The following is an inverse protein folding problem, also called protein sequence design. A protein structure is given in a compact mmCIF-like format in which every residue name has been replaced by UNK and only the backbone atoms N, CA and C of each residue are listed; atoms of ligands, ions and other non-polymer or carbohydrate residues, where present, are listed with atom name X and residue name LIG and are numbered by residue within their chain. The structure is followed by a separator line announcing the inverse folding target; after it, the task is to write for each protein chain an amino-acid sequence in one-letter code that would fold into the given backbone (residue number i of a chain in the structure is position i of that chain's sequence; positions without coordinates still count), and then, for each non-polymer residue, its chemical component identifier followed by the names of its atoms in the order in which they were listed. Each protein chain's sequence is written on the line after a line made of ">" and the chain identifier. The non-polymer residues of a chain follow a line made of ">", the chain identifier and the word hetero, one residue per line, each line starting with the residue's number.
data_IF_401808781030
#
_entry.id   IF_401808781030
#
_cell.length_a   1.000
_cell.length_b   1.000
_cell.length_c   1.000
_cell.angle_alpha   90.00
_cell.angle_beta   90.00
_cell.angle_gamma   90.00
#
_symmetry.space_group_name_H-M   'P 1'
#
loop_
_entity.id
_entity.type
_entity.pdbx_description
1 polymer ?
#
# COMPACT_ATOMS: atom_id res chain seq x y z
N UNK A 1 -0.56 24.39 5.35
CA UNK A 1 0.79 23.70 4.55
C UNK A 1 1.29 22.75 5.66
N UNK A 2 0.91 21.22 4.68
CA UNK A 2 1.39 20.34 5.71
C UNK A 2 2.66 20.08 5.52
N UNK A 3 3.56 19.74 7.43
CA UNK A 3 4.64 19.33 7.33
C UNK A 3 5.50 18.40 7.32
N UNK A 4 4.68 17.41 6.29
CA UNK A 4 5.61 16.39 5.59
C UNK A 4 6.31 17.05 4.50
N UNK A 5 7.63 16.75 4.53
CA UNK A 5 8.59 16.22 3.50
C UNK A 5 8.26 15.10 2.53
N UNK A 6 7.81 15.04 1.32
CA UNK A 6 7.84 13.55 0.52
C UNK A 6 9.19 13.49 0.04
N UNK A 7 9.09 12.12 -0.14
CA UNK A 7 10.54 12.04 -0.66
C UNK A 7 10.32 10.65 -1.85
N UNK A 8 10.92 10.63 -2.84
CA UNK A 8 11.25 9.39 -4.07
C UNK A 8 11.89 8.67 -2.84
N UNK A 9 11.20 7.21 -3.24
CA UNK A 9 12.12 6.07 -2.28
C UNK A 9 12.10 4.56 -3.35
N UNK A 10 13.81 4.28 -3.38
CA UNK A 10 13.68 2.95 -3.60
C UNK A 10 13.01 1.79 -3.39
N UNK A 11 12.48 0.85 -4.21
CA UNK A 11 11.51 -0.04 -3.14
C UNK A 11 12.10 -1.76 -4.08
N UNK A 12 12.48 -2.74 -3.40
CA UNK A 12 12.82 -3.83 -4.02
C UNK A 12 14.47 -3.19 -4.45
N UNK A 13 15.01 -3.33 -3.92
CA UNK A 13 16.39 -3.13 -4.53
C UNK A 13 16.92 -1.88 -5.56
N UNK A 14 15.81 -1.10 -5.50
CA UNK A 14 15.59 0.29 -6.71
C UNK A 14 15.11 -0.09 -7.95
N UNK A 15 14.50 -1.88 -8.19
CA UNK A 15 13.68 -1.65 -9.42
C UNK A 15 12.08 -1.33 -9.42
N UNK A 16 11.60 -0.85 -7.86
CA UNK A 16 10.71 0.35 -8.12
C UNK A 16 10.80 1.18 -7.37
N UNK A 17 10.48 2.41 -7.84
CA UNK A 17 10.30 3.63 -6.88
C UNK A 17 8.90 4.14 -6.48
N UNK A 18 8.46 4.49 -5.08
CA UNK A 18 7.98 5.70 -4.88
C UNK A 18 7.63 6.51 -4.35
N UNK A 19 6.45 7.74 -3.92
CA UNK A 19 7.03 8.99 -3.01
C UNK A 19 6.09 8.94 -2.29
N UNK A 20 6.62 8.71 -0.87
CA UNK A 20 5.42 9.13 0.33
C UNK A 20 6.69 9.57 1.60
N UNK A 21 5.76 10.32 2.58
CA UNK A 21 6.85 11.34 3.70
C UNK A 21 7.42 10.61 3.99
N UNK A 22 8.70 11.41 4.80
CA UNK A 22 9.62 10.83 5.38
C UNK A 22 9.09 10.75 6.80
N UNK A 23 8.25 10.67 7.23
CA UNK A 23 8.01 10.23 8.94
C UNK A 23 7.77 8.77 8.88
N UNK A 24 7.80 8.20 7.65
CA UNK A 24 7.63 6.29 7.38
C UNK A 24 8.97 5.75 7.54
N UNK A 25 9.42 5.39 8.22
CA UNK A 25 10.21 4.80 8.38
C UNK A 25 10.27 2.87 8.32
N UNK A 26 11.32 2.49 7.31
CA UNK A 26 10.94 0.93 6.69
C UNK A 26 11.39 0.26 7.70
N UNK A 27 11.16 -1.07 7.89
CA UNK A 27 10.64 -2.19 9.55
C UNK A 27 11.50 -2.75 8.96
N UNK A 28 11.97 -3.21 8.02
CA UNK A 28 13.32 -4.15 7.53
C UNK A 28 14.75 -3.78 8.62
N UNK A 29 14.78 -2.59 9.16
CA UNK A 29 15.99 -2.72 9.92
C UNK A 29 15.34 -2.72 11.15
N UNK A 30 14.88 -3.37 11.78
CA UNK A 30 14.07 -3.97 13.08
C UNK A 30 13.29 -5.25 13.07
N UNK A 31 13.00 -5.92 11.98
CA UNK A 31 12.37 -7.11 11.95
C UNK A 31 12.44 -7.72 10.23
N UNK A 32 13.00 -9.06 10.23
CA UNK A 32 12.32 -9.81 9.03
C UNK A 32 11.06 -9.38 7.77
N UNK A 33 11.57 -8.73 6.76
CA UNK A 33 10.44 -8.45 5.61
C UNK A 33 10.47 -9.64 4.46
N UNK A 34 9.51 -10.45 4.31
CA UNK A 34 9.51 -11.12 3.06
C UNK A 34 10.18 -10.15 1.88
N UNK A 35 10.88 -11.13 0.80
CA UNK A 35 11.77 -10.54 0.13
C UNK A 35 10.52 -9.54 -1.47
N UNK A 36 9.30 -10.36 -1.42
CA UNK A 36 8.37 -9.29 -2.31
C UNK A 36 7.46 -8.98 -1.59
N UNK A 37 7.63 -8.24 0.11
CA UNK A 37 7.12 -7.26 0.44
C UNK A 37 8.14 -5.94 1.33
N UNK A 38 7.63 -5.02 1.42
CA UNK A 38 8.30 -3.72 1.65
C UNK A 38 7.60 -2.93 2.37
N UNK A 39 7.75 -2.86 3.72
CA UNK A 39 6.85 -2.35 4.73
C UNK A 39 7.52 -0.79 5.31
N UNK A 40 6.70 -0.14 5.70
CA UNK A 40 7.06 1.11 6.22
C UNK A 40 6.25 1.71 7.19
N UNK A 41 6.53 2.19 8.17
CA UNK A 41 5.64 2.50 9.21
C UNK A 41 5.56 3.59 10.30
N UNK A 42 4.32 4.77 10.81
CA UNK A 42 4.97 5.49 11.55
C UNK A 42 4.80 5.57 12.67
N UNK A 43 5.98 5.56 13.68
CA UNK A 43 5.88 4.80 14.76
C UNK A 43 5.06 5.94 15.53
N UNK A 44 4.75 7.11 15.43
CA UNK A 44 4.32 7.98 16.32
C UNK A 44 2.58 8.45 16.25
N UNK A 45 2.16 7.09 14.78
CA UNK A 45 0.80 7.13 14.83
C UNK A 45 0.12 5.72 14.38
N UNK A 46 0.82 4.49 14.64
CA UNK A 46 0.64 3.32 13.96
C UNK A 46 -0.16 3.45 12.78
N UNK A 47 0.33 4.87 11.95
CA UNK A 47 0.14 4.32 10.26
C UNK A 47 1.34 3.11 9.56
N UNK A 48 0.66 2.89 8.96
CA UNK A 48 1.81 1.80 8.01
C UNK A 48 1.10 1.65 6.56
N UNK A 49 2.36 2.00 5.15
CA UNK A 49 2.05 1.47 4.26
C UNK A 49 3.12 0.77 3.61
N UNK A 50 2.28 -0.35 2.95
CA UNK A 50 2.68 -2.04 2.63
C UNK A 50 2.69 -1.82 1.26
N UNK A 51 3.92 -2.28 0.52
CA UNK A 51 3.78 -2.42 -1.22
C UNK A 51 4.22 -4.38 -0.71
N UNK A 52 3.47 -4.82 -2.08
CA UNK A 52 3.57 -6.97 -2.05
C UNK A 52 3.13 -6.74 -3.26
N UNK A 53 4.22 -7.61 -4.06
CA UNK A 53 4.24 -8.24 -4.64
C UNK A 53 3.87 -9.89 -4.80
N UNK A 54 2.53 -9.81 -5.27
CA UNK A 54 1.89 -10.96 -5.74
C UNK A 54 1.78 -11.59 -7.24
N UNK A 55 1.85 -12.93 -6.98
CA UNK A 55 1.39 -13.55 -8.63
C UNK A 55 0.11 -13.11 -9.22
N UNK A 56 -0.04 -13.19 -10.32
CA UNK A 56 -1.15 -12.11 -10.89
C UNK A 56 -2.40 -13.53 -10.86
N UNK A 57 -3.53 -13.43 -10.48
CA UNK A 57 -4.45 -13.49 -9.51
C UNK A 57 -5.59 -13.73 -11.22
N UNK A 58 -5.48 -14.66 -12.46
CA UNK A 58 -6.00 -15.11 -13.24
C UNK A 58 -7.51 -15.45 -12.95
N UNK A 59 -7.83 -15.83 -11.81
CA UNK A 59 -9.67 -15.94 -11.55
C UNK A 59 -10.06 -14.50 -11.35
N UNK A 60 -9.46 -13.74 -11.14
CA UNK A 60 -10.06 -12.13 -10.45
C UNK A 60 -9.99 -11.10 -11.84
N UNK A 61 -11.13 -10.54 -11.91
CA UNK A 61 -10.97 -9.64 -12.96
C UNK A 61 -10.77 -8.22 -12.44
N UNK A 62 -10.34 -7.33 -13.92
CA UNK A 62 -9.46 -6.62 -13.35
C UNK A 62 -10.27 -5.57 -12.51
N UNK A 63 -11.85 -5.29 -12.65
CA UNK A 63 -12.62 -4.71 -11.94
C UNK A 63 -13.01 -5.13 -11.17
N UNK A 64 -12.96 -4.23 -9.74
CA UNK A 64 -13.22 -5.14 -8.60
C UNK A 64 -11.69 -6.02 -7.76
N UNK A 65 -10.54 -5.96 -8.59
CA UNK A 65 -9.54 -7.01 -8.06
C UNK A 65 -9.15 -6.21 -6.69
N UNK A 66 -8.87 -5.13 -6.33
CA UNK A 66 -8.60 -4.40 -5.32
C UNK A 66 -9.40 -4.96 -4.00
N UNK A 67 -10.79 -4.81 -4.77
CA UNK A 67 -11.88 -5.15 -3.43
C UNK A 67 -12.11 -6.13 -3.35
N UNK A 68 -11.47 -7.50 -4.12
CA UNK A 68 -11.09 -8.82 -3.91
C UNK A 68 -9.95 -8.92 -2.66
N UNK A 69 -9.18 -8.39 -3.46
CA UNK A 69 -7.79 -8.35 -1.92
C UNK A 69 -8.09 -7.55 -0.63
N UNK A 70 -8.78 -6.79 -0.69
CA UNK A 70 -9.02 -6.18 0.23
C UNK A 70 -10.15 -7.00 1.64
N UNK A 71 -10.89 -7.83 1.29
CA UNK A 71 -12.15 -8.81 1.49
C UNK A 71 -11.43 -9.87 1.98
N UNK A 72 -10.14 -10.49 0.71
CA UNK A 72 -9.33 -11.36 0.86
C UNK A 72 -8.40 -11.12 2.19
N UNK A 73 -7.56 -10.21 2.94
CA UNK A 73 -6.62 -9.33 3.66
C UNK A 73 -7.74 -9.49 5.13
N UNK A 74 -9.22 -8.90 5.17
CA UNK A 74 -9.88 -9.09 6.06
C UNK A 74 -10.30 -10.20 6.46
N UNK A 75 -10.24 -11.69 5.69
CA UNK A 75 -10.63 -12.91 6.18
C UNK A 75 -9.33 -13.31 6.90
N UNK A 76 -8.39 -12.58 6.71
CA UNK A 76 -7.21 -13.61 6.87
C UNK A 76 -7.08 -13.07 8.23
N UNK A 77 -7.38 -11.64 8.97
CA UNK A 77 -7.25 -10.90 9.70
C UNK A 77 -8.22 -11.25 11.07
N UNK A 78 -9.09 -12.34 11.04
CA UNK A 78 -10.30 -12.43 11.40
C UNK A 78 -11.33 -11.18 11.69
N UNK A 79 -11.01 -9.99 11.18
CA UNK A 79 -11.86 -8.97 11.29
C UNK A 79 -13.52 -8.88 11.39
N UNK A 80 -13.91 -8.75 12.81
CA UNK A 80 -15.64 -8.80 12.72
C UNK A 80 -16.01 -7.16 12.26
N UNK A 81 -15.29 -6.35 11.38
CA UNK A 81 -15.80 -5.27 10.88
C UNK A 81 -15.23 -4.59 9.82
N UNK A 82 -14.93 -5.68 8.80
CA UNK A 82 -14.63 -5.27 7.95
C UNK A 82 -15.76 -4.59 7.10
N UNK A 83 -15.63 -3.50 6.41
CA UNK A 83 -16.87 -2.94 5.64
C UNK A 83 -15.56 -2.26 4.41
N UNK A 84 -16.13 -2.37 3.01
CA UNK A 84 -16.25 -1.99 1.80
C UNK A 84 -16.58 -0.54 2.09
N UNK A 85 -16.06 0.33 1.78
CA UNK A 85 -16.90 2.09 1.66
C UNK A 85 -16.37 2.32 0.50
N UNK A 86 -15.84 2.06 -0.45
CA UNK A 86 -15.35 3.01 -1.85
C UNK A 86 -14.81 1.34 -2.29
N UNK A 87 -15.18 1.38 -3.98
CA UNK A 87 -14.60 1.37 -5.04
C UNK A 87 -14.20 1.41 -5.79
N UNK A 88 -12.91 1.72 -6.78
CA UNK A 88 -12.78 2.69 -7.75
C UNK A 88 -13.28 1.13 -9.00
N UNK A 89 -13.57 2.15 -10.31
CA UNK A 89 -13.52 1.51 -11.55
C UNK A 89 -11.52 0.79 -12.18
N UNK A 90 -11.34 0.30 -13.25
CA UNK A 90 -10.30 -0.08 -13.68
C UNK A 90 -9.90 1.36 -14.21
N UNK A 91 -8.68 1.33 -14.39
CA UNK A 91 -8.09 3.10 -14.74
C UNK A 91 -6.67 2.07 -15.71
N UNK A 92 -6.18 2.10 -16.60
CA UNK A 92 -5.28 2.42 -17.72
C UNK A 92 -4.11 3.16 -17.29
N UNK A 93 -2.74 2.61 -16.55
CA UNK A 93 -1.46 3.47 -16.17
C UNK A 93 -0.80 3.53 -17.29
N UNK A 94 -0.86 4.35 -18.41
CA UNK A 94 -0.12 4.68 -19.48
C UNK A 94 1.73 4.74 -19.24
N UNK A 95 1.70 5.06 -18.01
CA UNK A 95 3.22 5.36 -17.48
C UNK A 95 3.90 4.27 -17.03
N UNK A 96 3.01 3.11 -16.89
CA UNK A 96 3.54 1.84 -16.03
C UNK A 96 2.96 1.02 -17.32
N UNK A 97 4.37 0.61 -18.33
CA UNK A 97 3.82 -0.15 -19.00
C UNK A 97 5.23 -1.53 -19.56
N UNK A 98 5.07 -2.29 -19.64
CA UNK A 98 5.77 -2.82 -20.21
C UNK A 98 5.79 -3.66 -20.96
N UNK A 99 6.44 -3.98 -22.63
CA UNK A 99 6.49 -4.66 -24.06
C UNK A 99 4.90 -3.56 -24.68
N UNK A 100 4.90 -2.95 -24.52
CA UNK A 100 3.21 -1.78 -25.08
C UNK A 100 2.70 -2.16 -24.37
N UNK A 101 2.12 -3.27 -23.18
CA UNK A 101 1.18 -3.42 -22.53
C UNK A 101 1.16 -2.87 -21.28
N UNK A 102 -0.01 -1.98 -20.85
CA UNK A 102 -0.22 -0.92 -19.71
C UNK A 102 -0.45 -1.85 -18.51
N UNK A 103 -0.44 -1.39 -18.00
CA UNK A 103 -0.89 -2.09 -16.44
C UNK A 103 -2.04 -1.18 -16.23
N UNK A 104 -3.04 -1.99 -15.19
CA UNK A 104 -4.27 -1.96 -14.95
C UNK A 104 -3.97 -1.38 -13.28
N UNK A 105 -4.79 -0.81 -12.97
CA UNK A 105 -5.27 -0.37 -11.63
C UNK A 105 -6.81 -0.03 -11.31
N UNK A 106 -6.75 -1.04 -9.97
CA UNK A 106 -7.80 -0.41 -9.16
C UNK A 106 -7.84 -0.39 -7.74
N UNK A 107 -8.48 0.49 -6.99
CA UNK A 107 -8.59 0.78 -5.65
C UNK A 107 -9.69 0.32 -4.60
N UNK A 108 -9.44 0.03 -3.43
CA UNK A 108 -10.68 0.16 -2.85
C UNK A 108 -10.11 0.37 -1.31
N UNK A 109 -11.18 0.44 -0.81
CA UNK A 109 -11.01 1.94 0.72
C UNK A 109 -11.99 1.06 1.35
N UNK A 110 -11.41 0.58 2.36
CA UNK A 110 -12.16 0.25 3.76
C UNK A 110 -12.34 1.09 5.26
N UNK A 111 -13.09 0.91 6.30
CA UNK A 111 -12.88 1.53 7.48
C UNK A 111 -11.39 2.43 7.95
N UNK A 112 -10.48 1.40 7.89
CA UNK A 112 -8.99 1.61 8.37
C UNK A 112 -8.05 1.43 7.07
N UNK A 113 -8.38 0.95 6.27
CA UNK A 113 -7.63 0.66 5.01
C UNK A 113 -7.75 1.07 3.40
N UNK A 114 -6.79 1.51 3.07
CA UNK A 114 -6.88 1.85 1.59
C UNK A 114 -5.99 1.11 0.45
N UNK A 115 -6.75 0.13 -0.19
CA UNK A 115 -5.45 -0.72 -1.28
C UNK A 115 -6.03 -0.06 -2.50
N UNK A 116 -4.85 -0.25 -3.42
CA UNK A 116 -4.20 -0.12 -4.58
C UNK A 116 -4.13 -1.46 -5.02
N UNK A 117 -4.50 -2.19 -6.24
CA UNK A 117 -3.80 -3.65 -6.82
C UNK A 117 -3.72 -2.96 -8.32
N UNK A 118 -2.09 -2.86 -8.52
CA UNK A 118 -1.54 -2.10 -10.10
C UNK A 118 -1.25 -3.78 -10.59
N UNK A 119 -2.39 -3.94 -11.33
CA UNK A 119 -1.75 -5.62 -12.27
C UNK A 119 -0.86 -5.10 -13.51
N UNK A 120 0.25 -5.95 -13.34
CA UNK A 120 0.97 -6.00 -14.59
C UNK A 120 0.86 -7.37 -15.23
N UNK A 121 0.12 -7.15 -16.35
CA UNK A 121 -0.55 -8.79 -16.66
C UNK A 121 0.90 -9.52 -17.41
N UNK A 122 1.31 -8.69 -18.12
CA UNK A 122 2.53 -9.11 -18.63
C UNK A 122 3.93 -10.02 -18.60
N UNK A 123 3.90 -9.24 -17.15
CA UNK A 123 5.15 -10.11 -16.25
C UNK A 123 4.24 -10.81 -15.25
N UNK A 124 3.29 -11.08 -15.25
CA UNK A 124 2.31 -11.93 -14.46
C UNK A 124 2.13 -11.66 -12.77
N UNK A 125 1.93 -10.65 -12.81
CA UNK A 125 2.56 -9.72 -11.35
C UNK A 125 1.76 -8.95 -11.30
N UNK A 126 0.54 -9.63 -10.04
CA UNK A 126 -0.54 -8.20 -8.92
C UNK A 126 0.32 -7.50 -7.74
N UNK A 127 0.77 -6.33 -8.14
CA UNK A 127 1.30 -5.63 -7.17
C UNK A 127 0.10 -4.82 -6.32
N UNK A 128 -0.04 -5.29 -4.74
CA UNK A 128 -0.41 -4.24 -4.00
C UNK A 128 0.16 -3.31 -3.07
N UNK A 129 -0.54 -2.27 -2.61
CA UNK A 129 -0.27 -1.07 -2.27
C UNK A 129 -1.24 -0.54 -0.87
N UNK A 130 -0.89 -1.51 0.06
CA UNK A 130 -1.90 -1.48 1.37
C UNK A 130 -1.06 -0.15 2.20
N UNK A 131 -2.62 0.48 2.84
CA UNK A 131 -2.03 1.87 3.75
C UNK A 131 -2.78 1.53 4.90
N UNK A 132 -2.56 1.72 6.24
CA UNK A 132 -3.67 1.57 7.49
C UNK A 132 -3.48 2.43 7.87
N UNK A 133 -4.67 3.17 8.30
CA UNK A 133 -4.88 4.49 9.64
C UNK A 133 -5.88 3.73 10.73
N UNK A 134 -5.15 3.30 11.79
CA UNK A 134 -6.06 2.76 12.90
C UNK A 134 -6.54 4.26 13.33
N UNK A 135 -7.61 4.03 13.68
CA UNK A 135 -8.97 4.66 14.72
C UNK A 135 -8.87 4.28 16.18
N UNK A 136 -8.47 3.13 16.85
CA UNK A 136 -8.59 3.41 17.88
C UNK A 136 -6.93 1.68 17.75
N UNK A 137 -6.21 2.52 19.09
CA UNK A 137 -4.57 1.99 19.09
C UNK A 137 -5.15 1.25 20.63
N UNK A 138 -5.37 -0.38 20.36
CA UNK A 138 -5.56 -1.29 21.47
C UNK A 138 -4.46 -1.25 22.21
N UNK A 139 -5.17 -1.22 23.60
CA UNK A 139 -4.06 -1.31 24.78
C UNK A 139 -3.13 -1.82 24.96
N UNK A 140 -3.60 -3.06 24.54
CA UNK A 140 -2.81 -4.67 24.28
C UNK A 140 -1.83 -4.36 23.05
N UNK A 141 -1.65 -3.76 22.23
CA UNK A 141 -0.64 -3.59 21.23
C UNK A 141 0.60 -3.57 21.33
N UNK A 142 1.45 -3.93 20.53
CA UNK A 142 3.08 -3.79 20.72
C UNK A 142 3.07 -2.00 20.57
N UNK A 143 2.86 -1.43 19.60
CA UNK A 143 2.48 -0.01 19.67
C UNK A 143 1.53 0.46 20.50
N UNK A 144 0.54 0.53 21.20
CA UNK A 144 0.07 0.87 22.68
C UNK A 144 1.00 1.84 23.58
N UNK A 145 2.03 0.86 23.55
CA UNK A 145 3.56 1.79 24.86
C UNK A 145 4.35 2.84 23.90
N UNK A 146 3.80 3.03 22.82
CA UNK A 146 4.72 3.98 21.97
C UNK A 146 3.92 4.88 21.49
N UNK A 147 2.47 5.28 20.83
CA UNK A 147 1.58 6.03 20.14
C UNK A 147 0.93 6.16 21.82
N UNK A 148 0.47 5.67 22.41
CA UNK A 148 -0.80 5.85 23.97
C UNK A 148 -1.79 4.79 23.44
N UNK A 149 -2.37 4.31 23.96
CA UNK A 149 -3.54 3.25 24.68
C UNK A 149 -4.69 4.33 23.93
N UNK A 150 -5.45 3.77 23.03
CA UNK A 150 -7.03 4.86 23.02
C UNK A 150 -7.35 5.58 21.90
N UNK A 151 -7.77 5.93 21.37
CA UNK A 151 -8.56 7.22 20.61
C UNK A 151 -6.97 7.59 19.39
N UNK A 152 -6.38 7.27 18.20
CA UNK A 152 -5.60 7.52 17.20
C UNK A 152 -5.86 9.27 16.87
N UNK A 153 -4.88 9.47 17.24
CA UNK A 153 -4.89 11.39 16.33
C UNK A 153 -4.67 11.07 15.10
N UNK A 154 -5.93 11.26 13.97
CA UNK A 154 -5.48 11.12 12.72
C UNK A 154 -3.93 12.12 12.45
N UNK A 155 -3.37 12.17 11.14
CA UNK A 155 -2.01 12.68 10.67
C UNK A 155 -3.03 14.24 10.24
N UNK A 156 -4.24 13.99 9.74
CA UNK A 156 -5.00 15.43 9.44
C UNK A 156 -5.15 16.19 10.75
N UNK A 157 -5.37 16.17 11.97
CA UNK A 157 -5.47 16.71 13.14
C UNK A 157 -4.48 16.59 13.61
N UNK A 158 -3.34 16.79 13.37
CA UNK A 158 -2.12 16.67 13.54
C UNK A 158 -1.02 17.66 12.56
N UNK A 159 -1.66 17.75 11.62
CA UNK A 159 -1.08 18.81 10.69
C UNK A 159 -0.13 18.08 9.28
N UNK A 160 -0.34 16.83 9.70
CA UNK A 160 0.46 15.72 8.61
C UNK A 160 -0.37 15.43 7.44
N UNK A 161 0.37 14.76 6.36
CA UNK A 161 -0.55 14.65 5.17
C UNK A 161 -1.03 13.77 5.43
N UNK A 162 -2.27 13.31 5.54
CA UNK A 162 -3.44 12.68 5.87
C UNK A 162 -3.28 11.14 5.15
N UNK A 163 -3.54 10.16 5.70
CA UNK A 163 -3.63 8.41 4.98
C UNK A 163 -3.79 8.42 3.71
N UNK A 164 -4.77 8.81 2.93
CA UNK A 164 -5.83 9.03 2.19
C UNK A 164 -4.54 9.88 1.07
N UNK A 165 -3.92 10.92 1.22
CA UNK A 165 -3.02 11.33 0.29
C UNK A 165 -1.45 10.87 0.23
N UNK A 166 -1.44 10.32 1.72
CA UNK A 166 0.01 9.46 1.49
C UNK A 166 -0.80 8.16 0.48
N UNK A 167 -1.65 7.49 0.80
CA UNK A 167 -1.81 6.74 -0.60
C UNK A 167 -1.90 7.14 -1.53
N UNK A 168 -2.37 8.33 -2.28
CA UNK A 168 -2.83 8.46 -3.29
C UNK A 168 -1.37 9.18 -4.19
N UNK A 169 -0.43 9.74 -3.28
CA UNK A 169 0.69 10.27 -3.61
C UNK A 169 1.24 8.77 -3.99
N UNK A 170 1.69 7.64 -3.25
CA UNK A 170 2.28 6.70 -2.83
C UNK A 170 1.89 5.91 -4.70
N UNK A 171 0.71 6.09 -4.59
CA UNK A 171 0.24 5.17 -5.79
C UNK A 171 0.13 5.76 -7.38
N UNK A 172 0.05 7.00 -7.13
CA UNK A 172 0.36 7.93 -8.30
C UNK A 172 1.52 8.22 -8.96
N UNK A 173 2.72 7.62 -7.68
CA UNK A 173 3.88 8.30 -7.82
C UNK A 173 4.84 6.70 -8.24
N UNK A 174 3.63 5.74 -8.12
CA UNK A 174 4.49 4.37 -8.34
C UNK A 174 4.99 4.14 -10.16
N UNK A 175 6.11 3.69 -9.92
CA UNK A 175 6.99 3.04 -11.22
C UNK A 175 8.07 2.22 -10.76
N UNK A 176 8.15 1.81 -12.03
CA UNK A 176 8.99 0.41 -12.25
C UNK A 176 10.13 0.87 -12.98
N UNK A 177 11.44 1.26 -12.21
CA UNK A 177 12.65 1.20 -12.96
C UNK A 177 13.00 0.01 -13.93
N UNK A 178 13.19 -1.41 -13.18
CA UNK A 178 13.63 -2.20 -13.67
C UNK A 178 12.70 -3.52 -13.51
N UNK A 179 12.68 -3.76 -14.92
CA UNK A 179 11.44 -4.61 -15.20
C UNK A 179 12.10 -6.30 -15.01
N UNK A 180 13.63 -6.17 -14.95
CA UNK A 180 14.12 -7.54 -14.39
C UNK A 180 13.55 -8.13 -13.18
N UNK A 181 12.94 -7.45 -12.18
CA UNK A 181 12.65 -7.89 -11.05
C UNK A 181 11.36 -9.05 -11.27
N UNK A 182 11.17 -8.97 -12.28
CA UNK A 182 10.00 -9.88 -12.48
C UNK A 182 10.26 -10.97 -13.05
N UNK A 183 12.01 -11.11 -13.72
CA UNK A 183 11.95 -12.41 -14.08
C UNK A 183 12.39 -12.19 -15.67
N UNK A 184 13.00 -13.26 -16.36
CA UNK A 184 12.84 -13.24 -17.74
C UNK A 184 11.55 -13.37 -18.88
N UNK A 185 11.53 -12.37 -19.36
CA UNK A 185 10.52 -12.05 -20.48
C UNK A 185 10.01 -12.99 -21.42
N UNK A 186 9.41 -14.04 -21.48
CA UNK A 186 9.64 -15.47 -22.63
C UNK A 186 9.13 -14.43 -23.78
#
# INVERSE_FOLDING_TARGET
>A
MSVDSCSERPLFGGAISSAFPLRFQDVSNIRQVPDNQEVYVDPNRDESLIFELLEFKHDVPDNGSAAWFLQDLANEQDAEGFTLLEQSGVVEIRGLRYRNIPATMSTAIGQMVYLANLRLKEVGTDVLVTSYEPILINPLSETASTVGAGAAVSAAQSGFLPMVEVFKLAVSTFKVNSWSLFGPAY
#
